data_IF_921450882508
#
_entry.id   IF_921450882508
#
_cell.length_a   1.000
_cell.length_b   1.000
_cell.length_c   1.000
_cell.angle_alpha   90.00
_cell.angle_beta   90.00
_cell.angle_gamma   90.00
#
_symmetry.space_group_name_H-M   'P 1'
#
loop_
_entity.id
_entity.type
_entity.pdbx_description
1 polymer ?
#
# COMPACT_ATOMS: atom_id res chain seq x y z
N UNK A 1 -9.33 -6.11 74.44
CA UNK A 1 -9.50 -5.30 73.75
C UNK A 1 -7.44 -5.40 73.09
N UNK A 2 -7.60 -6.30 72.37
CA UNK A 2 -6.13 -6.33 70.86
C UNK A 2 -5.71 -5.18 69.90
N UNK A 3 -4.81 -4.34 69.99
CA UNK A 3 -5.37 -3.48 68.68
C UNK A 3 -4.01 -3.85 67.69
N UNK A 4 -4.49 -3.78 66.71
CA UNK A 4 -3.91 -4.59 65.66
C UNK A 4 -2.44 -3.54 65.10
N UNK A 5 -1.33 -4.17 64.90
CA UNK A 5 -0.42 -3.42 64.43
C UNK A 5 -0.77 -3.79 62.57
N UNK A 6 -1.18 -2.43 61.64
CA UNK A 6 -1.20 -2.82 60.52
C UNK A 6 0.13 -2.16 60.22
N UNK A 7 0.87 -3.18 58.87
CA UNK A 7 2.08 -3.12 58.49
C UNK A 7 1.97 -2.49 57.26
N UNK A 8 2.28 -1.01 56.85
CA UNK A 8 2.13 -0.49 55.98
C UNK A 8 3.08 -1.09 54.93
N UNK A 9 2.66 -1.75 53.96
CA UNK A 9 3.38 -2.09 52.52
C UNK A 9 3.48 -1.17 51.56
N UNK A 10 5.09 -1.12 51.29
CA UNK A 10 5.04 -0.03 50.66
C UNK A 10 4.76 -0.49 49.07
N UNK A 11 4.59 0.60 48.13
CA UNK A 11 3.88 0.20 46.94
C UNK A 11 4.63 -0.45 45.80
N UNK A 12 4.77 -1.88 45.71
CA UNK A 12 5.16 -2.58 44.85
C UNK A 12 5.04 -2.08 43.61
N UNK A 13 4.61 -1.29 43.01
CA UNK A 13 4.89 -0.59 41.68
C UNK A 13 5.96 0.20 41.30
N UNK A 14 6.26 0.47 42.22
CA UNK A 14 8.27 1.28 42.08
C UNK A 14 9.40 0.26 41.97
N UNK A 15 8.96 -0.63 42.37
CA UNK A 15 10.15 -1.89 42.05
C UNK A 15 10.29 -2.61 40.51
N UNK A 16 8.67 -2.27 40.19
CA UNK A 16 8.36 -3.07 38.64
C UNK A 16 9.02 -2.66 37.98
N UNK A 17 9.16 -0.54 38.12
CA UNK A 17 9.57 0.26 36.89
C UNK A 17 11.13 0.24 37.19
N UNK A 18 11.75 0.01 38.41
CA UNK A 18 13.07 -0.28 38.43
C UNK A 18 13.90 -1.10 38.20
N UNK A 19 12.77 -2.47 38.06
CA UNK A 19 13.70 -3.72 37.49
C UNK A 19 13.08 -3.32 35.75
N UNK A 20 12.24 -3.09 35.09
CA UNK A 20 12.09 -2.64 33.55
C UNK A 20 13.12 -2.17 33.29
N UNK A 21 13.93 -0.35 33.37
CA UNK A 21 14.55 0.67 33.46
C UNK A 21 16.26 -0.23 33.61
N UNK A 22 16.46 -1.08 34.89
CA UNK A 22 17.68 -1.65 34.54
C UNK A 22 18.31 -3.30 33.32
N UNK A 23 16.56 -3.52 33.46
CA UNK A 23 16.82 -4.57 32.07
C UNK A 23 17.23 -4.17 30.98
N UNK A 24 16.27 -2.75 30.54
CA UNK A 24 16.77 -2.03 29.29
C UNK A 24 17.92 -1.22 29.24
N UNK A 25 18.71 -0.95 30.44
CA UNK A 25 19.97 -0.21 30.39
C UNK A 25 21.05 -1.54 30.50
N UNK A 26 20.61 -2.62 30.85
CA UNK A 26 21.47 -4.04 30.82
C UNK A 26 21.59 -4.27 28.95
N UNK A 27 20.83 -4.24 28.45
CA UNK A 27 20.24 -4.12 26.83
C UNK A 27 20.82 -3.68 26.33
N UNK A 28 20.80 -2.15 26.17
CA UNK A 28 21.69 -0.88 25.92
C UNK A 28 23.27 -1.48 26.17
N UNK A 29 23.38 -1.85 27.20
CA UNK A 29 25.19 -2.02 27.38
C UNK A 29 25.64 -2.95 26.53
N UNK A 30 24.60 -4.28 26.31
CA UNK A 30 25.14 -5.29 25.64
C UNK A 30 25.14 -5.01 23.86
N UNK A 31 24.37 -3.57 24.03
CA UNK A 31 24.02 -3.26 22.48
C UNK A 31 25.40 -2.06 22.44
N UNK A 32 25.39 -1.49 23.22
CA UNK A 32 26.99 -0.13 22.92
C UNK A 32 28.36 -1.84 22.68
N UNK A 33 28.45 -2.51 23.52
CA UNK A 33 29.39 -3.57 23.84
C UNK A 33 29.69 -4.75 22.28
N UNK A 34 28.47 -4.81 21.53
CA UNK A 34 28.69 -5.55 20.26
C UNK A 34 28.80 -4.03 19.37
N UNK A 35 28.09 -3.24 19.41
CA UNK A 35 28.48 -2.01 18.44
C UNK A 35 29.79 -1.18 18.21
N UNK A 36 30.31 -1.40 19.59
CA UNK A 36 32.14 -0.90 19.69
C UNK A 36 33.08 -1.95 19.03
N UNK A 37 32.25 -3.06 18.63
CA UNK A 37 33.29 -4.25 17.85
C UNK A 37 33.04 -4.00 16.48
N UNK A 38 31.58 -3.51 15.97
CA UNK A 38 31.44 -3.31 14.31
C UNK A 38 31.78 -2.44 14.37
N UNK A 39 32.32 -2.03 12.78
CA UNK A 39 32.92 -0.93 12.30
C UNK A 39 31.61 0.24 12.20
N UNK A 40 32.10 1.41 12.24
CA UNK A 40 31.01 2.75 12.26
C UNK A 40 30.16 2.93 10.89
N UNK A 41 29.46 3.12 10.81
CA UNK A 41 28.43 3.25 9.31
C UNK A 41 29.35 3.69 8.24
N UNK A 42 30.20 4.86 8.93
CA UNK A 42 30.97 5.67 7.66
C UNK A 42 32.19 4.59 7.11
N UNK A 43 32.99 3.97 8.31
CA UNK A 43 33.89 3.20 7.85
C UNK A 43 33.15 1.65 7.37
N UNK A 44 32.25 1.61 7.46
CA UNK A 44 31.45 0.15 6.51
C UNK A 44 31.14 0.62 5.34
N UNK A 45 30.37 1.89 4.93
CA UNK A 45 30.24 2.56 3.82
C UNK A 45 31.67 2.73 2.79
N UNK A 46 32.83 3.05 3.42
CA UNK A 46 33.94 2.91 2.80
C UNK A 46 34.46 1.58 2.63
N UNK A 47 34.60 0.32 3.26
CA UNK A 47 34.65 -1.19 2.77
C UNK A 47 34.20 -1.20 1.94
N UNK A 48 32.73 -1.18 1.85
CA UNK A 48 31.83 -1.23 0.96
C UNK A 48 32.22 -1.09 -0.56
N UNK A 49 32.34 0.15 -0.46
CA UNK A 49 32.86 1.10 -1.78
C UNK A 49 34.36 1.03 -1.96
N UNK A 50 35.19 0.39 -1.45
CA UNK A 50 36.40 -0.25 -1.44
C UNK A 50 35.96 -1.83 -2.10
N UNK A 51 34.98 -2.09 -1.30
CA UNK A 51 34.79 -4.02 -1.90
C UNK A 51 34.61 -4.15 -3.43
N UNK A 52 33.73 -3.08 -3.65
CA UNK A 52 33.22 -2.55 -5.04
C UNK A 52 33.97 -1.96 -6.23
N UNK A 53 34.92 -1.51 -5.66
CA UNK A 53 36.16 -0.90 -7.00
C UNK A 53 37.20 -1.73 -7.12
N UNK A 54 37.05 -3.41 -6.03
CA UNK A 54 37.92 -4.29 -6.25
C UNK A 54 37.47 -5.26 -7.05
N UNK A 55 37.81 -5.06 -8.63
CA UNK A 55 37.38 -5.98 -9.39
C UNK A 55 37.24 -7.31 -9.00
N UNK A 56 38.05 -7.94 -8.16
CA UNK A 56 38.75 -9.20 -7.55
C UNK A 56 37.52 -9.88 -7.35
N UNK A 57 36.57 -9.01 -6.88
CA UNK A 57 35.02 -9.82 -6.52
C UNK A 57 33.86 -9.46 -7.71
N UNK A 58 33.46 -10.29 -8.61
CA UNK A 58 32.43 -10.00 -9.42
C UNK A 58 31.52 -10.32 -8.82
N UNK A 59 31.08 -9.17 -8.04
CA UNK A 59 29.55 -10.12 -7.45
C UNK A 59 28.41 -10.56 -8.51
N UNK A 60 28.38 -11.74 -7.84
CA UNK A 60 27.63 -12.68 -8.67
C UNK A 60 26.07 -11.55 -9.60
N UNK A 61 25.93 -12.43 -10.59
CA UNK A 61 24.69 -11.55 -11.08
C UNK A 61 23.81 -11.77 -9.95
N UNK A 62 23.38 -12.96 -9.21
CA UNK A 62 22.80 -13.80 -8.29
C UNK A 62 22.60 -12.11 -7.03
N UNK A 63 23.79 -11.74 -6.53
CA UNK A 63 24.37 -11.02 -5.34
C UNK A 63 23.59 -9.55 -6.03
N UNK A 64 24.09 -9.48 -6.96
CA UNK A 64 23.32 -7.89 -7.82
C UNK A 64 21.76 -7.79 -8.00
N UNK A 65 21.20 -8.67 -7.96
CA UNK A 65 19.90 -9.20 -7.60
C UNK A 65 19.31 -8.81 -6.37
N UNK A 66 19.83 -9.67 -5.65
CA UNK A 66 18.93 -9.24 -3.80
C UNK A 66 19.60 -7.84 -3.63
N UNK A 67 20.90 -6.99 -3.86
CA UNK A 67 20.90 -6.14 -3.95
C UNK A 67 19.83 -4.99 -3.86
N UNK A 68 19.63 -5.72 -5.18
CA UNK A 68 18.66 -4.41 -6.16
C UNK A 68 17.34 -4.69 -5.47
N UNK A 69 16.86 -5.38 -5.29
CA UNK A 69 15.55 -6.03 -4.27
C UNK A 69 15.63 -5.81 -3.05
N UNK A 70 16.64 -5.25 -2.23
CA UNK A 70 16.78 -4.91 -0.64
C UNK A 70 16.75 -3.00 -1.30
N UNK A 71 17.28 -2.29 -2.02
CA UNK A 71 17.26 -1.30 -2.36
C UNK A 71 16.14 -0.88 -2.64
N UNK A 72 15.65 -1.24 -3.74
CA UNK A 72 13.90 -1.64 -3.99
C UNK A 72 13.07 -1.10 -2.78
N UNK A 73 13.32 -1.99 -2.02
CA UNK A 73 12.60 -2.03 -0.71
C UNK A 73 12.81 -1.25 0.22
N UNK A 74 13.92 -0.63 0.41
CA UNK A 74 14.58 0.21 1.41
C UNK A 74 13.81 1.51 1.03
N UNK A 75 13.68 1.59 -0.48
CA UNK A 75 13.55 3.32 -1.00
C UNK A 75 11.78 3.10 -0.95
N UNK A 76 11.31 2.10 -0.35
CA UNK A 76 9.53 1.58 -0.19
C UNK A 76 9.45 2.58 1.31
N UNK A 77 10.79 2.36 2.24
CA UNK A 77 10.38 2.53 3.32
C UNK A 77 10.88 4.62 3.43
N UNK A 78 11.26 4.80 2.45
CA UNK A 78 11.57 6.76 2.74
C UNK A 78 10.03 7.38 2.68
N UNK A 79 9.87 7.93 3.14
CA UNK A 79 8.76 8.44 3.10
C UNK A 79 8.94 10.27 1.91
N UNK A 80 7.74 10.30 1.41
CA UNK A 80 7.45 10.96 0.14
C UNK A 80 7.50 12.35 1.09
N UNK A 81 8.32 13.31 0.90
CA UNK A 81 7.92 14.44 1.91
C UNK A 81 7.60 15.42 1.00
N UNK A 82 7.86 15.56 -0.66
CA UNK A 82 7.88 16.56 -1.84
C UNK A 82 6.92 15.85 -2.48
N UNK A 83 6.37 17.04 -3.47
CA UNK A 83 5.49 16.66 -4.84
C UNK A 83 6.90 15.72 -5.91
N UNK A 84 8.21 16.44 -5.84
CA UNK A 84 9.10 15.68 -6.75
C UNK A 84 9.43 13.91 -6.59
N UNK A 85 9.43 13.91 -5.17
CA UNK A 85 9.36 12.80 -4.54
C UNK A 85 8.28 11.89 -4.98
N UNK A 86 6.61 12.29 -5.00
CA UNK A 86 5.60 11.33 -4.79
C UNK A 86 5.60 11.31 -6.67
N UNK A 87 5.98 12.34 -7.48
CA UNK A 87 5.93 12.22 -9.10
C UNK A 87 6.98 11.35 -9.34
N UNK A 88 8.12 10.83 -8.97
CA UNK A 88 8.90 9.98 -8.94
C UNK A 88 8.46 8.58 -8.68
N UNK A 89 8.22 8.32 -7.83
CA UNK A 89 7.92 7.14 -6.91
C UNK A 89 6.38 6.65 -7.52
N UNK A 90 5.07 7.63 -8.54
CA UNK A 90 4.51 7.28 -9.09
C UNK A 90 4.95 6.71 -10.48
N UNK A 91 6.16 7.34 -11.13
CA UNK A 91 6.70 6.97 -12.35
C UNK A 91 7.46 5.49 -12.29
N UNK A 92 8.44 5.37 -10.98
CA UNK A 92 8.35 4.31 -11.04
C UNK A 92 7.77 3.55 -11.25
N UNK A 93 6.61 2.91 -9.75
CA UNK A 93 5.54 2.24 -9.78
C UNK A 93 4.91 1.95 -11.26
N UNK A 94 4.70 3.12 -12.16
CA UNK A 94 3.64 2.37 -13.44
C UNK A 94 4.98 1.86 -14.24
N UNK A 95 5.73 2.04 -14.18
CA UNK A 95 6.66 1.81 -14.88
C UNK A 95 6.83 0.48 -14.78
N UNK A 96 7.12 -0.07 -13.39
CA UNK A 96 7.41 -1.40 -12.96
C UNK A 96 5.92 -2.10 -13.45
N UNK A 97 4.98 -1.47 -13.63
CA UNK A 97 3.33 -2.34 -14.49
C UNK A 97 3.34 -2.29 -15.34
N UNK A 98 4.19 -1.72 -16.55
CA UNK A 98 4.10 -1.70 -17.75
C UNK A 98 3.06 -0.63 -18.31
N UNK A 99 2.74 0.68 -17.02
CA UNK A 99 1.78 1.66 -17.50
C UNK A 99 2.68 2.78 -18.22
N UNK A 100 2.22 3.50 -18.60
CA UNK A 100 2.25 4.91 -19.30
C UNK A 100 2.19 5.70 -18.18
N UNK A 101 3.22 6.79 -17.66
CA UNK A 101 3.54 7.94 -16.95
C UNK A 101 3.37 8.91 -17.32
N UNK A 102 2.88 10.53 -17.67
CA UNK A 102 2.73 11.64 -18.13
C UNK A 102 2.37 12.56 -16.67
N UNK A 103 3.45 13.40 -16.74
CA UNK A 103 3.31 14.84 -15.81
C UNK A 103 2.34 15.66 -16.89
N UNK A 104 1.16 16.24 -16.60
CA UNK A 104 0.53 17.15 -17.04
C UNK A 104 1.26 19.04 -17.20
N UNK A 105 0.63 19.67 -18.12
CA UNK A 105 1.65 20.67 -18.20
C UNK A 105 1.64 21.46 -16.70
N UNK A 106 0.98 21.90 -16.11
CA UNK A 106 0.72 22.44 -14.64
C UNK A 106 1.10 21.57 -13.82
N UNK A 107 2.16 20.58 -13.92
CA UNK A 107 3.22 19.99 -12.78
C UNK A 107 2.14 19.56 -11.75
N UNK A 108 0.68 19.38 -11.56
CA UNK A 108 0.20 19.40 -10.42
C UNK A 108 -0.86 18.28 -10.94
N UNK A 109 -1.18 18.11 -12.31
CA UNK A 109 -1.83 16.80 -12.89
C UNK A 109 -0.89 15.63 -13.32
N UNK A 110 -1.09 14.64 -12.89
CA UNK A 110 -0.49 13.35 -13.11
C UNK A 110 -1.38 12.82 -13.90
N UNK A 111 -0.73 11.94 -14.83
CA UNK A 111 -1.91 10.94 -15.54
C UNK A 111 -0.58 9.63 -15.87
N UNK A 112 -1.96 8.96 -15.09
CA UNK A 112 -1.40 6.45 -15.33
C UNK A 112 -1.84 6.12 -16.50
N UNK A 113 -1.76 5.83 -17.99
CA UNK A 113 -2.43 5.21 -19.08
C UNK A 113 -2.02 3.92 -19.07
N UNK A 114 -2.86 3.21 -19.25
CA UNK A 114 -3.30 1.69 -19.88
C UNK A 114 -3.83 1.60 -21.04
N UNK A 115 -4.01 0.61 -21.55
CA UNK A 115 -4.78 0.29 -22.55
C UNK A 115 -5.88 0.53 -22.78
N UNK A 116 -7.29 -0.06 -21.70
CA UNK A 116 -8.61 0.28 -21.32
C UNK A 116 -8.57 1.22 -20.17
N UNK A 117 -7.68 2.10 -19.67
CA UNK A 117 -8.15 2.74 -19.20
C UNK A 117 -7.15 3.46 -18.75
N UNK A 118 -7.62 5.10 -18.20
CA UNK A 118 -6.36 5.93 -17.74
C UNK A 118 -6.91 6.95 -16.16
N UNK A 119 -5.50 6.86 -15.41
CA UNK A 119 -6.15 8.05 -14.33
C UNK A 119 -5.53 9.35 -14.44
N UNK A 120 -6.00 10.26 -14.06
CA UNK A 120 -6.03 11.59 -13.38
C UNK A 120 -5.50 11.74 -12.28
N UNK A 121 -4.31 12.11 -11.57
CA UNK A 121 -4.28 12.27 -9.95
C UNK A 121 -3.99 13.76 -10.14
N UNK A 122 -5.27 14.28 -9.23
CA UNK A 122 -5.12 15.83 -9.47
C UNK A 122 -3.96 15.96 -7.39
N UNK A 123 -2.90 16.70 -7.75
CA UNK A 123 -2.12 16.79 -6.73
C UNK A 123 -2.18 18.40 -6.24
N UNK A 124 -1.78 18.66 -5.09
CA UNK A 124 -1.31 20.36 -4.53
C UNK A 124 0.11 20.61 -4.70
N UNK A 125 -0.07 22.40 -5.22
CA UNK A 125 1.77 22.22 -4.90
C UNK A 125 2.14 22.16 -3.48
N UNK A 126 1.50 21.23 -2.24
CA UNK A 126 1.85 21.15 -0.65
C UNK A 126 2.52 19.59 -1.01
N UNK A 127 2.26 18.89 -2.59
CA UNK A 127 1.95 17.29 -2.43
C UNK A 127 1.20 16.70 -1.89
N UNK A 128 0.18 17.26 -1.36
CA UNK A 128 -0.95 16.48 -1.28
C UNK A 128 -2.15 16.17 -1.81
N UNK A 129 -2.37 14.75 -2.00
CA UNK A 129 -3.69 13.94 -3.51
C UNK A 129 -4.79 14.61 -3.12
N UNK A 130 -5.49 15.96 -4.00
CA UNK A 130 -6.77 15.81 -3.96
C UNK A 130 -7.64 14.97 -4.49
N UNK A 131 -7.37 14.75 -5.62
CA UNK A 131 -8.48 13.62 -5.76
C UNK A 131 -7.81 12.30 -6.98
N UNK A 132 -8.36 11.72 -7.18
CA UNK A 132 -8.01 10.36 -8.38
C UNK A 132 -8.83 9.74 -8.96
N UNK A 133 -9.01 10.24 -10.52
CA UNK A 133 -10.41 9.89 -11.21
C UNK A 133 -9.98 9.14 -12.12
N UNK A 134 -10.29 8.12 -12.16
CA UNK A 134 -10.39 6.70 -13.09
C UNK A 134 -11.24 6.84 -14.81
N UNK A 135 -10.75 6.64 -15.77
CA UNK A 135 -11.70 6.92 -17.13
C UNK A 135 -11.62 5.90 -17.84
N UNK A 136 -12.56 5.19 -17.48
CA UNK A 136 -12.33 3.77 -19.07
C UNK A 136 -13.11 3.76 -19.97
N UNK A 137 -12.11 3.34 -20.85
CA UNK A 137 -12.12 3.30 -22.70
C UNK A 137 -14.26 2.59 -22.37
N UNK A 138 -14.80 3.62 -23.11
CA UNK A 138 -15.93 3.42 -23.72
C UNK A 138 -17.04 3.95 -22.58
N UNK A 139 -16.88 4.03 -21.92
CA UNK A 139 -17.72 5.18 -20.39
C UNK A 139 -17.48 7.02 -20.76
N UNK A 140 -18.65 7.15 -20.60
CA UNK A 140 -17.98 9.08 -20.87
C UNK A 140 -17.55 9.25 -19.43
N UNK A 141 -18.47 8.81 -18.14
CA UNK A 141 -18.38 9.06 -16.65
C UNK A 141 -17.05 9.04 -16.24
N UNK A 142 -16.35 10.09 -15.50
CA UNK A 142 -15.25 9.94 -14.73
C UNK A 142 -15.82 9.00 -13.15
N UNK A 143 -14.63 8.33 -13.08
CA UNK A 143 -15.12 7.65 -11.31
C UNK A 143 -14.33 8.15 -10.63
N UNK A 144 -14.15 9.21 -9.46
CA UNK A 144 -13.24 9.20 -8.39
C UNK A 144 -13.25 8.19 -7.43
N UNK A 145 -12.03 8.16 -7.36
CA UNK A 145 -11.50 6.86 -6.43
C UNK A 145 -10.82 7.14 -4.77
N UNK A 146 -12.06 7.06 -3.98
CA UNK A 146 -11.20 7.58 -2.86
C UNK A 146 -9.96 6.86 -2.33
N UNK A 147 -9.90 5.39 -1.99
CA UNK A 147 -9.31 4.42 -1.98
C UNK A 147 -8.39 4.96 -2.62
N UNK A 148 -7.91 5.03 -3.62
CA UNK A 148 -6.62 5.79 -4.24
C UNK A 148 -5.62 7.02 -3.91
N UNK A 149 -6.75 7.51 -3.27
CA UNK A 149 -6.42 8.95 -2.73
C UNK A 149 -5.70 8.65 -1.58
N UNK A 150 -6.66 7.77 -0.31
CA UNK A 150 -5.98 7.46 0.64
C UNK A 150 -4.80 7.05 0.76
N UNK A 151 -4.97 5.61 -0.12
CA UNK A 151 -3.81 4.82 0.01
C UNK A 151 -2.09 6.34 -0.32
N UNK A 152 -2.64 6.50 -1.47
CA UNK A 152 -1.56 8.11 -1.49
C UNK A 152 -1.17 8.68 -0.75
N UNK A 153 -2.52 9.55 0.24
CA UNK A 153 -2.38 10.17 1.46
C UNK A 153 -1.92 9.89 2.18
N UNK A 154 -1.69 8.29 2.30
CA UNK A 154 -1.26 7.74 3.89
C UNK A 154 0.48 7.45 3.38
N UNK A 155 0.53 7.44 2.61
CA UNK A 155 2.16 6.91 1.70
C UNK A 155 2.09 5.22 1.56
N UNK A 156 0.94 4.76 1.74
CA UNK A 156 0.94 3.67 1.40
C UNK A 156 0.35 2.95 -0.31
N UNK A 157 1.78 2.68 -0.69
CA UNK A 157 2.32 2.93 -1.86
C UNK A 157 2.20 1.02 -2.26
N UNK A 158 1.96 0.58 -1.79
CA UNK A 158 1.92 -0.81 -1.90
C UNK A 158 0.51 -1.58 -2.02
N UNK A 159 -0.44 -0.54 -1.33
CA UNK A 159 -1.82 -1.04 -1.44
C UNK A 159 -2.33 -0.25 -2.62
N UNK A 160 -1.46 1.11 -2.72
CA UNK A 160 -1.63 1.80 -4.16
C UNK A 160 -0.97 0.78 -5.46
N UNK A 161 0.11 -0.35 -5.65
CA UNK A 161 0.32 -0.57 -6.29
C UNK A 161 -0.69 -2.15 -6.51
N UNK A 162 -1.30 -2.89 -5.75
CA UNK A 162 -2.01 -3.97 -5.65
C UNK A 162 -3.51 -3.52 -6.05
N UNK A 163 -4.05 -2.32 -5.70
CA UNK A 163 -4.81 -1.50 -6.44
C UNK A 163 -5.11 -1.25 -8.04
N UNK A 164 -3.86 -0.71 -8.34
CA UNK A 164 -3.60 -0.70 -9.98
C UNK A 164 -3.19 -1.61 -10.73
N UNK A 165 -2.56 -3.01 -9.81
CA UNK A 165 -2.45 -4.67 -10.58
C UNK A 165 -3.97 -4.80 -10.96
N UNK A 166 -4.94 -4.69 -9.73
CA UNK A 166 -6.32 -5.06 -9.83
C UNK A 166 -6.84 -4.80 -10.93
N UNK A 167 -6.58 -3.33 -11.13
CA UNK A 167 -7.77 -2.33 -12.56
C UNK A 167 -6.80 -3.07 -13.20
N UNK A 168 -6.04 -3.47 -13.81
CA UNK A 168 -5.06 -3.91 -14.74
C UNK A 168 -5.51 -5.32 -15.29
N UNK A 169 -5.64 -6.42 -13.96
CA UNK A 169 -6.39 -7.09 -14.13
C UNK A 169 -7.66 -7.76 -14.83
N UNK A 170 -8.54 -6.87 -14.19
CA UNK A 170 -9.79 -6.39 -15.13
C UNK A 170 -9.72 -6.80 -16.54
N UNK A 171 -8.91 -6.17 -16.96
CA UNK A 171 -8.84 -6.07 -18.45
C UNK A 171 -7.77 -7.00 -19.44
N UNK A 172 -6.92 -7.76 -18.24
CA UNK A 172 -6.28 -9.01 -18.28
C UNK A 172 -6.59 -10.15 -19.46
N UNK A 173 -7.91 -9.63 -21.02
CA UNK A 173 -8.60 -10.83 -21.71
C UNK A 173 -7.88 -10.10 -22.76
N UNK A 174 -7.68 -11.76 -23.82
CA UNK A 174 -7.33 -11.66 -25.08
C UNK A 174 -8.28 -11.38 -25.29
N UNK A 175 -8.80 -10.75 -25.75
CA UNK A 175 -10.05 -10.26 -26.72
C UNK A 175 -9.90 -8.67 -26.85
N UNK A 176 -10.64 -8.31 -28.47
CA UNK A 176 -10.69 -6.87 -28.90
C UNK A 176 -11.15 -6.22 -27.66
N UNK A 177 -10.59 -5.02 -27.69
CA UNK A 177 -10.78 -3.76 -27.23
C UNK A 177 -12.26 -3.91 -27.11
N UNK A 178 -13.36 -4.01 -27.63
CA UNK A 178 -14.78 -3.90 -27.88
C UNK A 178 -15.07 -5.02 -26.77
N UNK A 179 -14.92 -6.18 -26.91
CA UNK A 179 -15.40 -7.08 -26.08
C UNK A 179 -14.94 -6.86 -24.56
N UNK A 180 -13.37 -6.49 -24.07
CA UNK A 180 -13.00 -6.00 -23.32
C UNK A 180 -14.09 -4.72 -22.16
N UNK A 181 -14.36 -4.24 -23.28
CA UNK A 181 -15.81 -3.06 -23.00
C UNK A 181 -17.22 -3.43 -22.51
N UNK A 182 -17.70 -4.52 -23.16
CA UNK A 182 -18.42 -5.50 -23.04
C UNK A 182 -18.59 -6.38 -21.43
N UNK A 183 -17.31 -6.84 -21.26
CA UNK A 183 -16.97 -7.49 -20.39
C UNK A 183 -16.94 -6.62 -19.04
N UNK A 184 -16.24 -5.65 -18.89
CA UNK A 184 -16.52 -4.61 -17.83
C UNK A 184 -17.94 -3.92 -17.49
N UNK A 185 -18.92 -3.82 -18.76
CA UNK A 185 -20.40 -3.17 -18.22
C UNK A 185 -21.13 -4.42 -17.82
N UNK A 186 -20.50 -5.58 -17.93
CA UNK A 186 -21.10 -6.89 -17.55
C UNK A 186 -20.72 -7.02 -16.23
N UNK A 187 -19.61 -6.86 -15.84
CA UNK A 187 -19.12 -6.80 -14.53
C UNK A 187 -19.47 -5.62 -13.67
N UNK A 188 -19.78 -4.63 -14.08
CA UNK A 188 -20.28 -3.89 -13.44
C UNK A 188 -22.05 -4.13 -13.10
N UNK A 189 -22.70 -4.34 -14.33
CA UNK A 189 -23.90 -5.16 -14.04
C UNK A 189 -24.06 -6.29 -12.74
N UNK A 190 -23.23 -6.98 -12.89
CA UNK A 190 -22.98 -8.19 -11.88
C UNK A 190 -22.38 -7.09 -10.33
N UNK A 191 -21.61 -6.28 -10.16
CA UNK A 191 -21.42 -5.56 -8.84
C UNK A 191 -23.00 -4.47 -8.41
N UNK A 192 -23.69 -4.25 -9.42
CA UNK A 192 -25.16 -3.30 -9.09
C UNK A 192 -26.16 -4.78 -8.26
N UNK A 193 -25.94 -6.08 -9.46
CA UNK A 193 -26.98 -6.54 -9.15
C UNK A 193 -26.52 -7.14 -7.60
N UNK A 194 -24.98 -7.48 -7.03
CA UNK A 194 -24.78 -8.09 -5.92
C UNK A 194 -25.29 -6.47 -5.00
N UNK A 195 -25.18 -5.26 -5.04
CA UNK A 195 -24.83 -4.61 -4.70
C UNK A 195 -26.87 -4.07 -3.94
N UNK A 196 -27.27 -4.74 -4.90
CA UNK A 196 -29.39 -4.59 -5.20
C UNK A 196 -29.32 -5.96 -3.92
N UNK A 197 -28.57 -7.24 -4.12
CA UNK A 197 -28.96 -8.12 -3.09
C UNK A 197 -28.58 -8.33 -1.82
N UNK A 198 -27.75 -7.20 -1.95
CA UNK A 198 -27.14 -6.99 -0.39
C UNK A 198 -27.79 -6.07 0.64
N UNK A 199 -28.82 -5.03 -0.30
CA UNK A 199 -29.69 -4.12 0.39
C UNK A 199 -30.84 -5.09 0.93
N UNK A 200 -31.44 -6.07 -0.17
CA UNK A 200 -32.60 -7.10 0.33
C UNK A 200 -32.37 -7.68 1.53
N UNK A 201 -31.17 -8.31 1.30
CA UNK A 201 -30.89 -9.05 2.47
C UNK A 201 -31.10 -8.56 3.99
N UNK A 202 -30.73 -7.32 3.94
CA UNK A 202 -30.52 -6.08 5.03
C UNK A 202 -32.51 -5.91 5.69
N UNK A 203 -33.17 -6.05 4.70
CA UNK A 203 -34.85 -6.06 5.10
C UNK A 203 -35.61 -6.92 5.49
N UNK A 204 -34.87 -8.58 4.61
CA UNK A 204 -36.03 -9.59 4.73
C UNK A 204 -35.36 -10.70 5.84
N UNK A 205 -36.13 -11.06 7.14
CA UNK A 205 -35.26 -12.20 7.43
C UNK A 205 -36.15 -13.59 7.32
N UNK A 206 -36.82 -13.19 6.44
CA UNK A 206 -38.06 -14.65 6.26
C UNK A 206 -37.72 -15.33 5.00
N UNK A 207 -36.32 -16.26 4.92
CA UNK A 207 -36.54 -16.87 3.39
C UNK A 207 -37.20 -16.91 2.40
N UNK A 208 -38.55 -17.23 2.33
CA UNK A 208 -39.19 -17.02 1.67
C UNK A 208 -39.87 -15.97 1.17
N UNK A 209 -39.65 -14.89 1.72
CA UNK A 209 -40.39 -13.18 1.45
C UNK A 209 -38.99 -12.64 1.09
N UNK A 210 -37.59 -13.22 0.86
CA UNK A 210 -36.43 -12.73 0.20
C UNK A 210 -36.45 -13.24 -1.15
N UNK A 211 -37.06 -14.41 -1.61
CA UNK A 211 -37.11 -15.05 -2.98
C UNK A 211 -38.15 -14.76 -3.33
N UNK A 212 -38.87 -14.43 -2.66
CA UNK A 212 -40.61 -13.51 -3.62
C UNK A 212 -40.66 -11.94 -3.58
N UNK A 213 -39.55 -11.56 -3.32
CA UNK A 213 -39.25 -10.07 -3.65
C UNK A 213 -37.72 -10.11 -4.24
N UNK A 214 -36.91 -10.54 -4.67
CA UNK A 214 -35.80 -10.78 -4.95
C UNK A 214 -36.01 -10.72 -6.60
N UNK A 215 -35.33 -10.08 -7.37
CA UNK A 215 -35.63 -10.22 -9.07
C UNK A 215 -34.86 -11.70 -9.19
N UNK A 216 -34.61 -12.45 -8.44
CA UNK A 216 -34.24 -14.16 -9.12
C UNK A 216 -35.68 -14.79 -8.23
N UNK A 217 -36.23 -15.31 -10.07
CA UNK A 217 -37.38 -15.89 -9.54
C UNK A 217 -37.44 -17.51 -9.07
N UNK A 218 -37.92 -18.03 -8.59
CA UNK A 218 -38.21 -19.27 -8.28
C UNK A 218 -38.32 -20.41 -9.58
N UNK A 219 -38.15 -21.30 -10.03
CA UNK A 219 -38.56 -22.18 -10.81
C UNK A 219 -38.92 -23.33 -9.83
N UNK A 220 -40.26 -23.10 -10.25
CA UNK A 220 -41.10 -24.47 -9.94
C UNK A 220 -40.96 -25.54 -10.34
N UNK A 221 -40.52 -26.69 -10.41
CA UNK A 221 -41.02 -28.02 -11.02
C UNK A 221 -42.19 -28.67 -11.18
#
# INVERSE_FOLDING_TARGET
>A
MTDSKALVMAPVNGLVDKSKELQKEILMEKLRSKTSQYKNLTETSKAVRMALLDKRWAVDSADRMILQKCLDSLQHCIKVSSLQSLIERLECLSRQLGLKFVVGTSGVNLFISSDMFYLEILVESSGSVKDVKIHHEGKIEQQSCEELVACISRGDFADFTAQLEGLTAVYQLNAEKKVKCKAFSALQSLEEDLCTMRQLQSFIKDPWAQVHKSPIGFLQR
#
